data_IF_667695610320
#
_entry.id   IF_667695610320
#
_cell.length_a   1.000
_cell.length_b   1.000
_cell.length_c   1.000
_cell.angle_alpha   90.00
_cell.angle_beta   90.00
_cell.angle_gamma   90.00
#
_symmetry.space_group_name_H-M   'P 1'
#
loop_
_entity.id
_entity.type
_entity.pdbx_description
1 polymer ?
#
# COMPACT_ATOMS: atom_id res chain seq x y z
N UNK A 1 17.91 -11.03 -34.92
CA UNK A 1 16.78 -11.96 -34.29
C UNK A 1 16.38 -11.48 -32.85
N UNK A 2 15.75 -10.83 -32.26
CA UNK A 2 15.51 -10.41 -30.97
C UNK A 2 14.56 -9.15 -30.51
N UNK A 3 13.49 -9.59 -30.82
CA UNK A 3 11.89 -8.38 -30.34
C UNK A 3 11.04 -9.31 -30.15
N UNK A 4 11.00 -9.66 -28.88
CA UNK A 4 9.98 -10.55 -28.08
C UNK A 4 9.39 -10.94 -26.66
N UNK A 5 9.28 -9.73 -25.90
CA UNK A 5 9.07 -9.92 -24.58
C UNK A 5 8.39 -8.73 -23.59
N UNK A 6 7.58 -8.17 -24.53
CA UNK A 6 6.71 -7.36 -24.53
C UNK A 6 5.16 -7.53 -25.28
N UNK A 7 4.79 -8.79 -24.33
CA UNK A 7 2.97 -9.06 -24.87
C UNK A 7 2.75 -9.45 -23.44
N UNK A 8 1.65 -9.38 -22.67
CA UNK A 8 0.74 -9.87 -21.97
C UNK A 8 0.63 -8.98 -20.38
N UNK A 9 0.73 -7.75 -20.51
CA UNK A 9 0.03 -7.14 -19.70
C UNK A 9 -1.54 -6.63 -19.29
N UNK A 10 -2.07 -6.72 -20.64
CA UNK A 10 -3.70 -6.56 -20.83
C UNK A 10 -4.40 -7.60 -19.70
N UNK A 11 -4.09 -8.63 -19.71
CA UNK A 11 -4.82 -9.77 -19.19
C UNK A 11 -5.51 -9.44 -17.72
N UNK A 12 -4.25 -9.11 -16.76
CA UNK A 12 -4.61 -8.35 -15.42
C UNK A 12 -5.61 -7.00 -14.99
N UNK A 13 -5.77 -6.26 -15.92
CA UNK A 13 -6.75 -5.28 -15.51
C UNK A 13 -8.52 -5.86 -15.85
N UNK A 14 -8.54 -6.47 -16.56
CA UNK A 14 -9.88 -6.76 -16.52
C UNK A 14 -10.42 -7.59 -15.54
N UNK A 15 -9.56 -8.67 -14.73
CA UNK A 15 -9.99 -8.91 -13.56
C UNK A 15 -10.12 -8.38 -12.25
N UNK A 16 -10.15 -7.07 -12.27
CA UNK A 16 -10.61 -6.13 -11.25
C UNK A 16 -11.96 -5.05 -11.47
N UNK A 17 -12.27 -5.11 -13.00
CA UNK A 17 -12.75 -3.86 -13.19
C UNK A 17 -14.63 -4.70 -13.59
N UNK A 18 -14.81 -5.81 -13.66
CA UNK A 18 -15.99 -6.60 -13.90
C UNK A 18 -16.81 -7.04 -12.83
N UNK A 19 -17.49 -5.93 -12.01
CA UNK A 19 -18.51 -6.43 -11.13
C UNK A 19 -19.95 -5.52 -11.89
N UNK A 20 -20.65 -6.01 -12.22
CA UNK A 20 -21.46 -5.19 -12.53
C UNK A 20 -22.36 -4.28 -11.90
N UNK A 21 -22.26 -3.00 -11.86
CA UNK A 21 -23.56 -2.57 -11.26
C UNK A 21 -24.27 -2.23 -11.85
N UNK A 22 -25.79 -3.11 -10.62
CA UNK A 22 -27.10 -2.89 -10.35
C UNK A 22 -27.61 -1.75 -10.24
N UNK A 23 -28.62 -1.64 -11.22
CA UNK A 23 -29.53 -0.09 -11.88
C UNK A 23 -29.96 -0.05 -10.42
N UNK A 24 -30.06 0.91 -9.85
CA UNK A 24 -30.95 1.22 -8.47
C UNK A 24 -32.11 2.30 -8.94
N UNK A 25 -33.25 2.28 -8.99
CA UNK A 25 -34.11 2.98 -9.30
C UNK A 25 -34.48 4.42 -8.70
N UNK A 26 -34.20 5.33 -9.36
CA UNK A 26 -34.78 6.72 -9.67
C UNK A 26 -35.48 6.86 -8.89
N UNK A 27 -35.49 7.57 -7.66
CA UNK A 27 -36.58 7.91 -6.28
C UNK A 27 -36.31 9.49 -6.98
N UNK A 28 -37.65 9.85 -7.13
CA UNK A 28 -38.04 11.10 -7.89
C UNK A 28 -38.29 12.08 -6.57
N UNK A 29 -37.72 12.78 -6.22
CA UNK A 29 -38.51 14.52 -6.38
C UNK A 29 -38.16 15.30 -5.91
N UNK A 30 -37.70 16.56 -6.78
CA UNK A 30 -37.22 18.04 -6.68
C UNK A 30 -38.35 19.01 -6.35
N UNK A 31 -38.72 18.62 -4.90
CA UNK A 31 -39.73 19.54 -4.10
C UNK A 31 -39.22 21.33 -4.62
N UNK A 32 -39.62 22.04 -5.26
CA UNK A 32 -39.73 23.60 -5.41
C UNK A 32 -40.63 23.96 -4.47
N UNK A 33 -40.83 24.77 -3.44
CA UNK A 33 -41.99 25.48 -3.03
C UNK A 33 -41.70 26.50 -1.87
N UNK A 34 -42.10 27.46 -2.06
CA UNK A 34 -42.35 28.98 -2.01
C UNK A 34 -42.99 28.94 -1.21
N UNK A 35 -43.46 29.29 0.26
CA UNK A 35 -44.70 29.93 0.47
C UNK A 35 -44.87 30.70 2.14
N UNK A 36 -44.64 31.98 2.21
CA UNK A 36 -44.71 32.50 3.26
C UNK A 36 -46.74 32.41 3.98
N UNK A 37 -46.85 32.13 4.79
CA UNK A 37 -47.84 33.47 5.64
C UNK A 37 -47.87 33.24 7.03
N UNK A 38 -48.07 34.37 7.54
CA UNK A 38 -48.82 34.83 9.04
C UNK A 38 -49.29 34.02 9.42
N UNK A 39 -49.37 34.04 11.11
CA UNK A 39 -50.46 33.52 11.69
C UNK A 39 -50.31 31.90 13.20
N UNK A 40 -50.93 32.66 14.29
CA UNK A 40 -50.77 32.03 15.47
C UNK A 40 -51.82 31.10 16.19
N UNK A 41 -51.55 30.36 16.79
CA UNK A 41 -51.48 30.35 18.50
C UNK A 41 -50.59 29.17 19.13
N UNK A 42 -50.40 29.38 20.12
CA UNK A 42 -49.10 28.25 21.01
C UNK A 42 -50.67 27.41 21.70
N UNK A 43 -50.14 26.07 21.39
CA UNK A 43 -51.24 25.18 21.63
C UNK A 43 -50.16 24.22 22.65
N UNK A 44 -50.38 23.40 23.83
CA UNK A 44 -49.85 22.42 24.47
C UNK A 44 -49.28 21.25 23.48
N UNK A 45 -47.82 20.49 23.58
CA UNK A 45 -46.91 19.18 24.05
C UNK A 45 -47.54 18.69 22.50
N UNK A 46 -45.92 19.04 21.46
CA UNK A 46 -46.36 18.50 20.60
C UNK A 46 -44.92 17.22 21.27
N UNK A 47 -44.69 16.04 20.81
CA UNK A 47 -43.49 15.08 21.14
C UNK A 47 -42.55 15.43 20.44
N UNK A 48 -41.20 15.87 21.06
CA UNK A 48 -40.31 16.36 20.39
C UNK A 48 -39.87 15.93 19.02
N UNK A 49 -39.96 16.61 18.15
CA UNK A 49 -39.67 15.20 17.06
C UNK A 49 -38.07 15.00 16.94
N UNK A 50 -38.15 13.65 16.93
CA UNK A 50 -36.48 13.05 16.83
C UNK A 50 -35.99 13.37 16.02
N UNK A 51 -34.56 14.30 16.49
CA UNK A 51 -33.85 14.89 15.44
C UNK A 51 -33.88 13.75 14.52
N UNK A 52 -33.55 14.84 12.84
CA UNK A 52 -33.60 13.90 12.10
C UNK A 52 -31.93 13.70 11.15
N UNK A 53 -31.57 12.58 11.70
CA UNK A 53 -30.12 11.76 11.67
C UNK A 53 -29.51 12.33 10.35
N UNK A 54 -29.00 13.53 10.21
CA UNK A 54 -28.06 14.19 9.11
C UNK A 54 -26.62 13.06 8.57
N UNK A 55 -27.19 12.06 8.19
CA UNK A 55 -25.68 11.08 8.40
C UNK A 55 -24.70 12.25 7.01
N UNK A 56 -23.81 12.61 7.84
CA UNK A 56 -22.53 12.88 6.76
C UNK A 56 -21.24 11.99 5.93
N UNK A 57 -21.08 12.33 4.96
CA UNK A 57 -20.28 11.14 4.78
C UNK A 57 -19.09 11.49 5.80
N UNK A 58 -18.95 9.80 6.12
CA UNK A 58 -17.96 9.15 7.53
C UNK A 58 -16.87 9.07 6.59
N UNK A 59 -16.40 9.36 5.19
CA UNK A 59 -14.96 9.08 4.48
C UNK A 59 -14.01 9.27 5.55
N UNK A 60 -13.40 8.50 5.94
CA UNK A 60 -12.03 8.20 7.08
C UNK A 60 -10.38 8.46 5.52
N UNK A 61 -10.08 9.95 6.03
CA UNK A 61 -8.88 9.76 5.23
C UNK A 61 -7.70 9.50 5.69
N UNK A 62 -7.63 9.37 6.57
CA UNK A 62 -6.56 9.00 7.48
C UNK A 62 -6.37 7.53 7.79
N UNK A 63 -5.74 7.16 7.59
CA UNK A 63 -5.31 5.17 8.47
C UNK A 63 -5.52 5.55 9.87
N UNK A 64 -6.26 4.12 10.60
CA UNK A 64 -6.21 3.87 11.68
C UNK A 64 -5.50 3.68 12.48
N UNK A 65 -4.56 2.86 11.64
CA UNK A 65 -3.03 2.12 12.14
C UNK A 65 -1.76 2.78 11.24
N UNK A 66 -1.35 3.78 11.28
CA UNK A 66 -0.12 4.41 10.36
C UNK A 66 1.07 3.57 10.49
N UNK A 67 2.19 3.45 9.48
CA UNK A 67 3.01 2.52 9.62
C UNK A 67 4.13 2.84 10.62
N UNK A 68 4.99 2.10 11.30
CA UNK A 68 5.37 2.09 12.12
C UNK A 68 6.67 1.90 11.35
N UNK A 69 7.66 2.91 10.77
CA UNK A 69 8.84 3.19 10.04
C UNK A 69 10.05 1.94 10.80
N UNK A 70 10.18 1.72 12.15
CA UNK A 70 11.45 1.13 12.71
C UNK A 70 10.81 -0.14 13.22
N UNK A 71 9.63 -0.55 13.00
CA UNK A 71 9.07 -2.37 12.65
C UNK A 71 9.80 -2.92 12.04
N UNK A 72 9.01 -2.09 10.73
CA UNK A 72 9.22 -2.47 9.27
C UNK A 72 11.13 -2.42 8.98
N UNK A 73 11.90 -1.93 9.50
CA UNK A 73 13.04 -2.04 9.72
C UNK A 73 13.92 -3.13 10.55
N UNK A 74 13.59 -3.25 11.51
CA UNK A 74 13.91 -4.47 11.93
C UNK A 74 13.00 -6.09 11.98
N UNK A 75 11.88 -5.64 11.17
CA UNK A 75 12.28 -7.13 9.99
C UNK A 75 12.87 -7.45 9.08
N UNK A 76 12.86 -6.86 8.75
CA UNK A 76 14.05 -6.38 7.13
C UNK A 76 15.32 -7.08 7.64
N UNK A 77 15.76 -5.99 8.86
CA UNK A 77 17.03 -6.88 9.87
C UNK A 77 17.21 -7.65 10.08
N UNK A 78 16.22 -8.45 10.85
CA UNK A 78 15.97 -9.48 10.78
C UNK A 78 15.55 -10.56 10.15
N UNK A 79 15.45 -10.42 8.71
CA UNK A 79 15.09 -11.60 7.87
C UNK A 79 16.30 -11.22 7.08
N UNK A 80 16.69 -10.21 7.01
CA UNK A 80 18.28 -10.22 5.84
C UNK A 80 19.29 -10.63 6.88
N UNK A 81 19.32 -10.46 7.89
CA UNK A 81 20.02 -11.27 8.28
C UNK A 81 20.45 -12.98 8.83
N UNK A 82 18.91 -13.49 9.14
CA UNK A 82 18.89 -14.85 9.01
C UNK A 82 19.19 -15.69 7.58
N UNK A 83 19.22 -14.80 6.77
CA UNK A 83 19.23 -15.70 5.26
C UNK A 83 20.80 -14.96 4.95
N UNK A 84 21.27 -13.72 4.87
CA UNK A 84 22.57 -13.52 4.75
C UNK A 84 23.65 -13.96 5.69
N UNK A 85 23.70 -14.91 6.52
CA UNK A 85 25.04 -14.75 7.18
C UNK A 85 25.63 -15.15 7.09
N UNK A 86 27.24 -15.29 7.80
CA UNK A 86 28.52 -15.67 7.57
C UNK A 86 28.64 -16.87 6.50
N UNK A 87 28.07 -18.23 6.83
CA UNK A 87 27.57 -19.52 5.96
C UNK A 87 27.59 -19.05 4.47
N UNK A 88 26.63 -17.69 3.75
CA UNK A 88 26.24 -17.86 2.92
C UNK A 88 27.72 -17.75 1.80
N UNK A 89 27.29 -18.11 0.42
CA UNK A 89 28.24 -17.93 -0.49
C UNK A 89 27.56 -17.68 -1.72
N UNK A 90 28.15 -16.86 -2.49
CA UNK A 90 26.99 -16.28 -3.42
C UNK A 90 27.42 -17.24 -4.68
N UNK A 91 25.67 -17.58 -5.44
CA UNK A 91 26.02 -18.25 -6.56
C UNK A 91 24.81 -17.94 -7.88
N UNK A 92 24.98 -17.35 -8.65
CA UNK A 92 24.04 -16.76 -9.43
C UNK A 92 22.92 -16.91 -9.62
N UNK A 93 22.25 -18.34 -9.59
CA UNK A 93 21.11 -18.91 -9.85
C UNK A 93 20.21 -19.10 -8.49
N UNK A 94 21.41 -19.25 -7.69
CA UNK A 94 20.59 -19.96 -6.25
C UNK A 94 20.22 -18.35 -5.81
N UNK A 95 21.38 -17.27 -5.55
CA UNK A 95 21.33 -16.02 -4.81
C UNK A 95 19.85 -15.50 -5.72
N UNK A 96 19.71 -15.52 -6.67
CA UNK A 96 18.09 -15.33 -7.56
C UNK A 96 16.95 -15.61 -6.57
N UNK A 97 16.89 -17.22 -6.68
CA UNK A 97 16.05 -17.33 -6.24
C UNK A 97 15.62 -17.04 -4.46
N UNK A 98 16.57 -17.23 -3.65
CA UNK A 98 17.14 -16.71 -2.55
C UNK A 98 16.75 -15.10 -2.47
N UNK A 99 17.09 -14.56 -3.11
CA UNK A 99 16.82 -13.24 -2.94
C UNK A 99 15.13 -12.70 -3.19
N UNK A 100 14.38 -13.57 -4.07
CA UNK A 100 13.03 -13.54 -4.42
C UNK A 100 12.03 -13.93 -3.14
N UNK A 101 12.62 -15.11 -2.69
CA UNK A 101 12.00 -16.01 -0.90
C UNK A 101 12.35 -15.10 -0.47
N UNK A 102 13.39 -14.21 -0.45
CA UNK A 102 13.48 -13.28 0.82
C UNK A 102 12.84 -12.14 0.45
N UNK A 103 12.26 -11.26 -0.71
CA UNK A 103 11.87 -10.52 -0.78
C UNK A 103 9.98 -11.07 -0.29
N UNK A 104 9.56 -12.07 -0.87
CA UNK A 104 8.62 -12.55 -0.41
C UNK A 104 8.23 -12.29 1.39
N UNK A 105 8.83 -13.29 1.86
CA UNK A 105 8.92 -13.34 3.20
C UNK A 105 8.62 -11.91 3.94
N UNK A 106 9.95 -10.96 3.40
CA UNK A 106 9.76 -9.39 4.38
C UNK A 106 8.28 -9.04 3.63
N UNK A 107 7.64 -9.04 2.49
CA UNK A 107 6.37 -8.59 2.25
C UNK A 107 5.58 -9.09 3.11
N UNK A 108 5.49 -10.86 3.29
CA UNK A 108 4.83 -10.88 4.15
C UNK A 108 4.60 -11.00 5.54
N UNK A 109 5.99 -10.87 6.18
CA UNK A 109 6.03 -10.28 7.48
C UNK A 109 5.21 -8.92 7.77
N UNK A 110 5.81 -7.86 6.63
CA UNK A 110 5.18 -6.17 6.38
C UNK A 110 3.47 -6.63 6.88
N UNK A 111 2.83 -7.48 6.02
CA UNK A 111 1.51 -8.09 5.67
C UNK A 111 0.67 -8.24 7.29
N UNK A 112 1.60 -9.22 8.00
CA UNK A 112 1.35 -9.63 9.27
C UNK A 112 0.66 -8.50 10.26
N UNK A 113 1.40 -7.60 10.29
CA UNK A 113 1.61 -6.18 11.32
C UNK A 113 0.10 -5.60 10.79
N UNK A 114 -0.76 -5.60 9.56
CA UNK A 114 -2.05 -5.05 9.25
C UNK A 114 -2.09 -3.72 9.08
N UNK A 115 -0.91 -2.99 8.87
CA UNK A 115 -1.34 -1.56 8.49
C UNK A 115 -2.05 -1.37 7.61
N UNK A 116 -3.00 -0.44 7.57
CA UNK A 116 -4.61 -0.13 6.69
C UNK A 116 -3.83 0.58 5.85
N UNK A 117 -4.14 0.51 4.43
CA UNK A 117 -4.15 0.55 3.11
C UNK A 117 -2.92 1.26 3.12
N UNK A 118 -1.93 0.28 2.69
CA UNK A 118 -0.55 0.46 2.32
C UNK A 118 -0.27 -0.42 1.10
N UNK A 119 0.15 -0.71 0.25
CA UNK A 119 1.14 -1.00 -0.58
C UNK A 119 2.54 -1.17 -0.82
N UNK A 120 2.96 -2.51 -0.70
CA UNK A 120 4.48 -2.59 -0.37
C UNK A 120 5.08 -3.33 -1.55
N UNK A 121 6.23 -2.58 -1.55
CA UNK A 121 7.63 -3.35 -2.62
C UNK A 121 8.35 -3.49 -2.56
N UNK A 122 9.30 -4.38 -2.52
CA UNK A 122 10.50 -5.14 -2.10
C UNK A 122 11.28 -5.21 -3.18
N UNK A 123 12.38 -4.54 -2.72
CA UNK A 123 13.63 -4.76 -3.82
C UNK A 123 14.47 -5.31 -3.26
N UNK A 124 15.19 -6.73 -3.48
CA UNK A 124 16.37 -7.31 -2.83
C UNK A 124 17.43 -7.38 -4.41
N UNK A 125 18.60 -6.59 -3.79
CA UNK A 125 19.78 -6.78 -4.67
C UNK A 125 20.84 -7.10 -4.00
N UNK A 126 21.16 -8.62 -4.34
CA UNK A 126 22.14 -9.30 -3.85
C UNK A 126 23.65 -9.06 -4.75
N UNK A 127 25.09 -8.84 -5.00
CA UNK A 127 26.10 -9.45 -5.93
C UNK A 127 27.13 -9.27 -5.40
N UNK A 128 28.29 -9.81 -5.83
CA UNK A 128 29.37 -10.66 -5.32
C UNK A 128 30.73 -9.01 -5.43
N UNK A 129 31.58 -9.22 -4.48
CA UNK A 129 32.44 -8.14 -4.58
C UNK A 129 33.53 -8.70 -5.63
N UNK A 130 33.32 -8.46 -6.96
CA UNK A 130 34.49 -8.45 -7.93
C UNK A 130 35.33 -7.33 -8.57
N UNK A 131 35.16 -6.12 -7.27
CA UNK A 131 36.01 -4.83 -7.93
C UNK A 131 35.17 -4.17 -8.68
N UNK A 132 33.92 -4.58 -8.90
CA UNK A 132 32.37 -3.31 -9.26
C UNK A 132 32.06 -2.57 -8.93
N UNK A 133 31.40 -1.52 -9.31
CA UNK A 133 30.73 -0.33 -8.70
C UNK A 133 29.62 -1.11 -9.47
N UNK A 134 28.13 -0.91 -7.98
CA UNK A 134 26.78 -1.08 -8.27
C UNK A 134 26.33 0.55 -8.23
N UNK A 135 25.63 1.34 -9.02
CA UNK A 135 25.09 2.24 -8.83
C UNK A 135 23.79 2.26 -8.92
N UNK A 136 22.55 2.31 -8.23
CA UNK A 136 21.01 2.25 -8.11
C UNK A 136 20.44 3.22 -7.68
N UNK A 137 19.68 4.11 -9.03
CA UNK A 137 19.20 5.39 -8.49
C UNK A 137 17.53 5.01 -9.18
N UNK A 138 16.22 5.34 -8.03
CA UNK A 138 15.27 5.38 -8.26
C UNK A 138 14.26 6.64 -8.20
N UNK A 139 13.66 6.66 -8.84
CA UNK A 139 12.41 8.34 -9.22
C UNK A 139 11.32 8.00 -9.17
N UNK A 140 10.77 8.75 -8.00
CA UNK A 140 9.26 8.84 -8.24
C UNK A 140 8.86 10.09 -7.59
N UNK A 141 7.41 10.08 -8.09
CA UNK A 141 6.70 10.94 -7.44
C UNK A 141 5.59 10.48 -6.42
N UNK A 142 5.60 10.89 -4.98
CA UNK A 142 5.04 10.55 -3.88
C UNK A 142 4.69 10.94 -2.66
N UNK A 143 3.85 11.05 -1.70
CA UNK A 143 3.52 11.97 -0.94
C UNK A 143 4.24 11.61 0.23
N UNK A 144 4.82 13.01 0.91
CA UNK A 144 6.08 13.14 2.22
C UNK A 144 5.58 12.89 3.41
N UNK A 145 4.30 12.91 3.52
CA UNK A 145 4.00 12.73 4.85
C UNK A 145 3.84 11.37 5.05
N UNK A 146 3.32 10.59 3.96
CA UNK A 146 2.32 9.28 3.73
C UNK A 146 2.91 8.40 3.43
N UNK A 147 4.20 8.27 1.92
CA UNK A 147 5.00 7.33 1.82
C UNK A 147 6.42 7.01 2.14
N UNK A 148 6.92 6.18 1.90
CA UNK A 148 8.27 6.18 2.49
C UNK A 148 9.26 4.91 2.05
N UNK A 149 10.51 4.95 2.12
CA UNK A 149 11.27 3.45 1.81
C UNK A 149 11.94 3.22 3.49
N UNK A 150 11.91 1.82 3.04
CA UNK A 150 13.45 1.88 4.08
C UNK A 150 14.58 0.61 3.57
N UNK A 151 15.68 1.69 3.92
CA UNK A 151 16.52 0.44 3.28
C UNK A 151 17.43 -0.17 4.36
N UNK A 152 17.81 -1.48 4.32
CA UNK A 152 19.17 -1.99 4.68
C UNK A 152 19.91 -2.66 3.79
N UNK A 153 21.41 -2.86 4.14
CA UNK A 153 22.22 -3.21 3.63
C UNK A 153 23.11 -4.08 4.64
N UNK A 154 23.88 -5.37 4.14
CA UNK A 154 24.40 -6.12 4.52
C UNK A 154 25.73 -6.18 3.22
N UNK A 155 27.26 -5.85 4.22
CA UNK A 155 28.27 -6.09 3.70
C UNK A 155 29.19 -7.23 4.21
N UNK A 156 29.80 -7.82 3.43
CA UNK A 156 30.70 -8.90 3.62
C UNK A 156 31.44 -8.83 2.32
N UNK A 157 32.87 -9.58 2.83
CA UNK A 157 34.03 -9.15 1.89
C UNK A 157 33.85 -9.89 1.10
N UNK A 158 32.96 -11.06 0.45
CA UNK A 158 32.70 -11.66 -0.43
C UNK A 158 31.68 -11.06 -1.31
N UNK A 159 30.20 -10.52 -1.01
CA UNK A 159 29.17 -10.47 -1.18
C UNK A 159 28.39 -8.99 -0.64
N UNK A 160 27.44 -8.51 -1.18
CA UNK A 160 26.65 -7.51 -0.80
C UNK A 160 25.32 -8.07 -1.06
N UNK A 161 24.54 -7.55 0.21
CA UNK A 161 23.09 -7.62 0.02
C UNK A 161 22.06 -6.28 0.24
N UNK A 162 21.76 -5.74 -0.82
CA UNK A 162 20.50 -4.50 -0.65
C UNK A 162 19.20 -4.73 -0.15
N UNK A 163 18.75 -4.49 0.61
CA UNK A 163 16.84 -4.69 0.77
C UNK A 163 16.69 -2.88 0.56
N UNK A 164 15.81 -2.30 -0.05
CA UNK A 164 15.18 -1.03 -0.37
C UNK A 164 13.69 -1.87 -0.21
N UNK A 165 12.75 -1.37 0.82
CA UNK A 165 11.28 -1.85 0.99
C UNK A 165 10.65 -0.36 0.65
N UNK A 166 9.81 -0.18 -0.21
CA UNK A 166 8.72 0.93 -0.44
C UNK A 166 7.45 0.87 -0.07
N UNK A 167 7.04 1.89 0.76
CA UNK A 167 5.42 1.16 1.38
C UNK A 167 4.96 3.20 0.84
N UNK A 168 3.52 2.64 0.47
CA UNK A 168 2.55 4.02 -0.62
C UNK A 168 1.25 3.55 0.01
N UNK A 169 0.97 4.44 0.17
CA UNK A 169 -0.42 4.59 0.71
C UNK A 169 -1.34 4.69 -0.20
N UNK A 170 -2.47 3.96 -0.12
CA UNK A 170 -3.68 3.53 -0.65
C UNK A 170 -4.46 4.69 -0.63
N UNK A 171 -5.41 5.43 -1.09
CA UNK A 171 -6.83 5.67 -0.75
C UNK A 171 -7.76 4.83 -1.65
#
# INVERSE_FOLDING_TARGET
MAAAAAKNWSGLVNLYLGQERAKRPASSQRGSLTKSHLGVPLGMGAPAAKPTMRFMPTYRLESKNPLNKERVENIIKAVMNRHYNDEYMFHPKHSLHMAAQVSEEIKNRIKLDNYDRYRYIVLVTVGEFLMQGLYSMVNFLWDAEKDGFVTYSVERPSYFAVCTTFYLYYD
#
